data_IF_234024097879
#
_entry.id   IF_234024097879
#
_cell.length_a   1.000
_cell.length_b   1.000
_cell.length_c   1.000
_cell.angle_alpha   90.00
_cell.angle_beta   90.00
_cell.angle_gamma   90.00
#
_symmetry.space_group_name_H-M   'P 1'
#
loop_
_entity.id
_entity.type
_entity.pdbx_description
1 polymer ?
#
# COMPACT_ATOMS: atom_id res chain seq x y z
N UNK A 1 -15.05 5.10 -11.51
CA UNK A 1 -13.82 5.37 -10.52
C UNK A 1 -13.45 4.15 -10.14
N UNK A 2 -12.71 3.80 -11.49
CA UNK A 2 -11.63 2.87 -11.39
C UNK A 2 -10.13 2.61 -11.21
N UNK A 3 -9.48 3.91 -10.96
CA UNK A 3 -8.16 3.83 -11.15
C UNK A 3 -7.74 3.85 -10.00
N UNK A 4 -7.85 3.32 -9.13
CA UNK A 4 -7.39 3.36 -7.92
C UNK A 4 -7.18 1.38 -8.28
N UNK A 5 -7.85 0.58 -8.63
CA UNK A 5 -7.18 -0.48 -8.85
C UNK A 5 -6.41 -1.08 -9.68
N UNK A 6 -6.29 0.22 -11.16
CA UNK A 6 -5.58 0.10 -12.27
C UNK A 6 -4.37 0.25 -11.37
N UNK A 7 -3.82 1.42 -10.70
CA UNK A 7 -2.69 2.21 -9.99
C UNK A 7 -2.11 1.30 -9.20
N UNK A 8 -3.35 -0.12 -8.60
CA UNK A 8 -2.75 -0.89 -7.62
C UNK A 8 -1.82 -1.81 -8.05
N UNK A 9 -2.94 -2.60 -9.58
CA UNK A 9 -1.90 -3.61 -10.34
C UNK A 9 -0.64 -2.99 -10.33
N UNK A 10 -0.91 -1.76 -11.47
CA UNK A 10 0.74 -1.46 -11.84
C UNK A 10 1.80 -1.06 -10.60
N UNK A 11 0.94 -0.45 -9.49
CA UNK A 11 2.70 -0.49 -8.50
C UNK A 11 3.04 -2.06 -8.06
N UNK A 12 2.45 -2.85 -8.32
CA UNK A 12 2.58 -4.01 -7.75
C UNK A 12 3.22 -4.81 -9.41
N UNK A 13 3.18 -3.99 -10.44
CA UNK A 13 3.43 -5.32 -11.46
C UNK A 13 4.99 -6.02 -11.53
N UNK A 14 5.72 -5.53 -10.47
CA UNK A 14 7.22 -5.76 -10.51
C UNK A 14 7.20 -6.68 -9.26
N UNK A 15 6.29 -6.35 -8.41
CA UNK A 15 6.14 -7.45 -7.22
C UNK A 15 4.85 -8.11 -7.12
N UNK A 16 4.48 -8.81 -7.67
CA UNK A 16 3.66 -9.76 -8.05
C UNK A 16 2.66 -10.88 -6.78
N UNK A 17 4.44 -10.85 -6.13
CA UNK A 17 4.34 -12.24 -5.30
C UNK A 17 4.05 -11.11 -3.85
N UNK A 18 4.22 -10.07 -3.47
CA UNK A 18 3.68 -9.00 -2.67
C UNK A 18 2.17 -8.44 -2.26
N UNK A 19 1.36 -8.93 -3.47
CA UNK A 19 -0.06 -8.43 -3.86
C UNK A 19 -0.91 -9.17 -2.63
N UNK A 20 -0.76 -10.61 -2.80
CA UNK A 20 -1.63 -11.03 -1.23
C UNK A 20 -1.27 -10.82 -0.12
N UNK A 21 0.06 -10.71 -0.06
CA UNK A 21 0.79 -9.81 1.61
C UNK A 21 -0.57 -8.51 1.82
N UNK A 22 -0.06 -7.58 0.68
CA UNK A 22 -0.91 -6.30 0.77
C UNK A 22 -2.62 -6.23 0.63
N UNK A 23 -3.12 -7.48 0.03
CA UNK A 23 -4.38 -7.61 -0.17
C UNK A 23 -4.96 -7.95 1.72
N UNK A 24 -4.53 -8.86 2.08
CA UNK A 24 -4.84 -9.36 3.71
C UNK A 24 -4.26 -7.94 4.30
N UNK A 25 -3.46 -7.87 4.10
CA UNK A 25 -2.94 -5.82 5.39
C UNK A 25 -4.15 -4.39 4.83
N UNK A 26 -4.81 -4.82 3.85
CA UNK A 26 -6.04 -3.95 3.19
C UNK A 26 -6.85 -3.96 3.76
N UNK A 27 -7.39 -5.66 4.10
CA UNK A 27 -8.58 -5.72 4.20
C UNK A 27 -8.76 -5.55 5.69
N UNK A 28 -7.82 -5.94 7.15
CA UNK A 28 -7.70 -5.82 8.36
C UNK A 28 -7.73 -4.39 8.46
N UNK A 29 -6.90 -3.63 7.85
CA UNK A 29 -6.84 -1.98 7.72
C UNK A 29 -8.38 -1.17 7.63
N UNK A 30 -8.92 -1.76 6.31
CA UNK A 30 -10.22 -1.13 6.27
C UNK A 30 -11.66 -2.10 7.40
N UNK A 31 -10.78 -2.91 7.84
CA UNK A 31 -12.43 -3.41 8.85
C UNK A 31 -12.20 -3.12 10.14
N UNK A 32 -10.71 -2.26 10.63
CA UNK A 32 -10.87 -1.33 11.56
C UNK A 32 -10.53 0.40 11.02
N UNK A 33 -10.44 0.86 10.28
CA UNK A 33 -10.75 2.04 9.77
C UNK A 33 -11.52 2.24 8.09
N UNK A 34 -12.82 2.46 8.60
CA UNK A 34 -13.54 2.11 7.39
C UNK A 34 -13.23 3.04 6.50
N UNK A 35 -13.41 4.44 7.09
CA UNK A 35 -13.28 6.10 6.54
C UNK A 35 -11.56 6.29 5.77
N UNK A 36 -10.92 5.21 5.93
CA UNK A 36 -9.37 5.29 5.48
C UNK A 36 -9.51 5.87 3.76
N UNK A 37 -8.89 7.02 3.42
CA UNK A 37 -8.85 7.36 2.14
C UNK A 37 -7.10 6.69 1.71
N UNK A 38 -7.46 6.15 0.66
CA UNK A 38 -6.18 5.23 -0.08
C UNK A 38 -5.60 6.06 -1.56
N UNK A 39 -4.80 6.26 -1.01
CA UNK A 39 -4.08 6.94 -2.09
C UNK A 39 -3.10 6.23 -2.99
N UNK A 40 -3.07 5.66 -4.29
CA UNK A 40 -1.52 5.14 -5.00
C UNK A 40 -0.71 5.76 -5.64
N UNK A 41 0.18 6.00 -5.13
CA UNK A 41 0.95 6.41 -6.12
C UNK A 41 2.20 5.40 -7.13
N UNK A 42 2.99 5.96 -8.21
CA UNK A 42 3.62 4.58 -8.99
C UNK A 42 4.54 4.17 -7.90
N UNK A 43 5.37 4.66 -6.62
CA UNK A 43 6.10 4.09 -5.58
C UNK A 43 5.84 3.83 -4.39
N UNK A 44 4.67 4.37 -4.35
CA UNK A 44 4.15 4.10 -2.72
C UNK A 44 2.71 4.19 -2.41
N UNK A 45 1.87 3.50 -1.91
CA UNK A 45 0.25 3.57 -1.34
C UNK A 45 0.31 4.00 -0.07
N UNK A 46 -0.30 5.26 0.08
CA UNK A 46 -0.45 6.02 1.37
C UNK A 46 -2.19 5.94 1.96
N UNK A 47 -2.00 5.76 3.17
CA UNK A 47 -3.44 5.39 3.97
C UNK A 47 -3.40 6.99 4.60
N UNK A 48 -5.31 7.64 4.65
CA UNK A 48 -5.44 8.98 4.97
C UNK A 48 -6.45 8.43 6.03
N UNK A 49 -6.70 9.22 7.30
CA UNK A 49 -7.44 8.81 7.78
C UNK A 49 -7.68 10.98 7.50
N UNK A 50 -7.77 11.69 8.90
CA UNK A 50 -7.29 12.92 9.07
C UNK A 50 -6.51 13.44 8.73
N UNK A 51 -4.93 13.11 9.01
CA UNK A 51 -3.55 12.27 8.72
C UNK A 51 -2.95 11.47 7.93
N UNK A 52 -1.98 11.19 7.16
CA UNK A 52 -1.15 10.00 6.72
C UNK A 52 -0.91 8.94 8.58
N UNK A 53 -1.29 8.17 7.98
CA UNK A 53 -1.10 7.00 9.33
C UNK A 53 -0.33 5.96 8.49
N UNK A 54 -0.71 5.49 7.49
CA UNK A 54 0.32 3.78 7.05
C UNK A 54 0.47 4.22 5.50
N UNK A 55 1.89 3.76 5.11
CA UNK A 55 2.60 3.98 3.61
C UNK A 55 2.84 2.60 3.32
N UNK A 56 2.88 2.01 2.73
CA UNK A 56 2.97 0.58 1.83
C UNK A 56 3.88 1.41 0.49
N UNK A 57 5.68 1.19 0.35
CA UNK A 57 6.79 0.70 -0.75
C UNK A 57 7.28 0.32 -0.56
N UNK A 58 8.22 0.05 -1.76
CA UNK A 58 9.28 -1.16 -1.84
C UNK A 58 10.39 0.08 -2.06
N UNK A 59 10.59 1.27 -1.04
CA UNK A 59 11.91 1.92 -0.63
C UNK A 59 12.94 1.29 0.07
N UNK A 60 14.00 1.45 -0.48
CA UNK A 60 15.23 0.77 0.23
C UNK A 60 15.39 1.47 1.35
N UNK A 61 15.18 0.88 2.43
CA UNK A 61 15.11 1.12 4.17
C UNK A 61 16.38 0.94 4.70
N UNK A 62 16.92 1.40 5.30
CA UNK A 62 18.61 1.26 5.82
C UNK A 62 18.82 -0.46 6.01
N UNK A 63 18.22 -1.00 6.25
CA UNK A 63 18.37 -2.39 6.68
C UNK A 63 17.99 -3.61 5.92
N UNK A 64 16.90 -3.90 4.81
CA UNK A 64 16.59 -4.74 3.92
C UNK A 64 16.36 -4.35 2.13
N UNK A 65 17.23 -4.72 1.79
CA UNK A 65 16.89 -4.37 0.45
C UNK A 65 15.73 -5.17 -0.77
N UNK A 66 14.73 -4.94 -1.23
CA UNK A 66 13.95 -5.63 -1.96
C UNK A 66 12.62 -6.19 -1.16
N UNK A 67 12.12 -6.26 -0.07
CA UNK A 67 11.20 -6.21 0.82
C UNK A 67 9.97 -5.11 0.91
N UNK A 68 8.57 -5.58 0.31
CA UNK A 68 7.65 -4.76 1.01
C UNK A 68 7.93 -4.42 2.25
N UNK A 69 7.83 -2.50 2.72
CA UNK A 69 7.91 -2.19 3.56
C UNK A 69 6.68 -1.69 3.84
N UNK A 70 5.77 -1.58 5.26
CA UNK A 70 4.81 -1.20 5.86
C UNK A 70 4.87 -0.26 6.93
N UNK A 71 4.90 1.09 6.84
CA UNK A 71 5.32 2.34 7.82
C UNK A 71 3.59 2.58 8.50
N UNK A 72 3.80 2.43 9.65
CA UNK A 72 2.21 2.76 10.63
C UNK A 72 2.68 3.88 11.40
#
# INVERSE_FOLDING_TARGET
>A
MDTTIQDTLFFFNRHRTAYPLYACFQEKLLARFPESRIKVQKSQISYYNRHLYACVSFLKVKKQSGRMTILC
#
